data_IF_794541137958
#
_entry.id   IF_794541137958
#
_cell.length_a   1.000
_cell.length_b   1.000
_cell.length_c   1.000
_cell.angle_alpha   90.00
_cell.angle_beta   90.00
_cell.angle_gamma   90.00
#
_symmetry.space_group_name_H-M   'P 1'
#
loop_
_entity.id
_entity.type
_entity.pdbx_description
1 polymer ?
#
# COMPACT_ATOMS: atom_id res chain seq x y z
N UNK A 1 3.51 3.35 -14.09
CA UNK A 1 4.20 4.03 -13.63
C UNK A 1 4.09 4.07 -11.90
N UNK A 2 5.60 3.97 -11.71
CA UNK A 2 6.50 4.23 -10.28
C UNK A 2 6.32 5.16 -9.56
N UNK A 3 5.09 5.18 -8.85
CA UNK A 3 5.15 6.67 -7.62
C UNK A 3 6.15 6.68 -6.91
N UNK A 4 6.75 7.01 -6.88
CA UNK A 4 7.75 7.44 -5.83
C UNK A 4 7.24 7.61 -4.17
N UNK A 5 7.20 7.38 -3.36
CA UNK A 5 6.77 7.83 -2.15
C UNK A 5 7.72 7.39 -0.82
N UNK A 6 7.73 8.88 -0.25
CA UNK A 6 9.11 9.39 0.93
C UNK A 6 9.09 7.85 1.89
N UNK A 7 10.37 7.15 1.67
CA UNK A 7 10.37 5.77 2.68
C UNK A 7 10.39 6.29 4.21
N UNK A 8 11.21 7.38 4.54
CA UNK A 8 11.58 7.84 6.01
C UNK A 8 11.05 7.73 6.75
N UNK A 9 9.69 8.62 6.45
CA UNK A 9 8.58 8.98 7.76
C UNK A 9 7.79 7.56 7.47
N UNK A 10 7.71 6.69 6.74
CA UNK A 10 6.56 5.68 6.89
C UNK A 10 6.89 4.59 7.46
N UNK A 11 8.33 4.52 7.79
CA UNK A 11 8.95 3.29 8.77
C UNK A 11 8.74 3.82 10.09
N UNK A 12 9.06 4.99 10.29
CA UNK A 12 8.94 5.79 11.79
C UNK A 12 7.14 5.64 12.33
N UNK A 13 6.13 5.56 11.40
CA UNK A 13 5.01 5.75 11.59
C UNK A 13 4.19 4.20 11.92
N UNK A 14 4.85 3.56 11.52
CA UNK A 14 4.75 1.87 11.26
C UNK A 14 5.29 1.53 12.59
N UNK A 15 6.54 1.76 13.17
CA UNK A 15 7.02 1.20 14.23
C UNK A 15 6.04 2.15 15.39
N UNK A 16 5.83 2.94 15.46
CA UNK A 16 4.84 3.64 16.47
C UNK A 16 3.46 3.47 16.54
N UNK A 17 3.01 2.63 15.66
CA UNK A 17 1.85 2.16 15.35
C UNK A 17 2.10 0.79 15.98
N UNK A 18 2.88 -0.29 15.41
CA UNK A 18 3.05 -1.67 15.83
C UNK A 18 3.45 -1.06 17.90
N UNK A 19 4.29 -0.12 18.56
CA UNK A 19 4.36 -0.34 19.58
C UNK A 19 2.77 0.17 20.68
N UNK A 20 1.92 0.94 19.62
CA UNK A 20 0.81 1.23 20.72
C UNK A 20 0.07 0.52 20.13
N UNK A 21 -0.49 -0.49 19.38
CA UNK A 21 -1.06 -1.64 19.30
C UNK A 21 -1.76 -2.39 20.12
N UNK A 22 -0.25 -3.08 20.76
CA UNK A 22 -1.11 -3.53 22.41
C UNK A 22 -2.03 -2.91 22.94
N UNK A 23 -1.76 -1.79 23.12
CA UNK A 23 -2.90 -0.84 23.93
C UNK A 23 -3.88 -1.03 22.92
N UNK A 24 -4.49 -1.24 22.01
CA UNK A 24 -6.03 -0.62 21.30
C UNK A 24 -6.53 -1.69 21.55
N UNK A 25 -8.11 -1.28 21.93
CA UNK A 25 -9.26 -2.82 21.77
C UNK A 25 -9.98 -2.68 20.46
N UNK A 26 -9.64 -1.50 19.52
CA UNK A 26 -10.74 -1.45 18.16
C UNK A 26 -9.81 -1.04 17.51
N UNK A 27 -9.82 -1.67 16.40
CA UNK A 27 -9.17 -0.79 14.95
C UNK A 27 -10.60 -0.29 14.42
N UNK A 28 -10.23 1.40 13.94
CA UNK A 28 -11.00 1.92 12.69
C UNK A 28 -9.98 1.97 11.45
N UNK A 29 -10.41 1.22 10.59
CA UNK A 29 -9.49 1.82 9.12
C UNK A 29 -10.78 2.83 8.74
N UNK A 30 -10.46 3.75 8.13
CA UNK A 30 -10.88 4.48 6.98
C UNK A 30 -10.42 4.58 5.34
N UNK A 31 -11.68 4.27 5.11
CA UNK A 31 -11.25 4.30 3.28
C UNK A 31 -11.82 5.13 2.74
N UNK A 32 -11.82 5.05 1.19
CA UNK A 32 -12.31 6.21 0.37
C UNK A 32 -13.41 5.35 -0.07
N UNK A 33 -14.78 5.90 -0.37
CA UNK A 33 -16.16 4.39 -0.86
C UNK A 33 -15.97 4.62 -2.44
N UNK A 34 -15.33 5.62 -2.70
CA UNK A 34 -15.26 5.32 -4.18
C UNK A 34 -13.94 4.25 -4.96
N UNK A 35 -13.10 3.51 -3.80
CA UNK A 35 -12.38 2.92 -4.00
C UNK A 35 -11.86 2.13 -2.75
N UNK A 36 -12.43 1.20 -2.41
CA UNK A 36 -11.96 0.79 -0.79
C UNK A 36 -11.12 -0.04 -1.11
N UNK A 37 -10.84 -0.61 -2.01
CA UNK A 37 -9.75 -2.14 -1.78
C UNK A 37 -8.47 -1.40 -2.30
N UNK A 38 -8.65 -0.03 -3.16
CA UNK A 38 -7.31 0.89 -3.55
C UNK A 38 -7.02 1.56 -2.35
N UNK A 39 -8.16 2.13 -1.53
CA UNK A 39 -7.42 2.92 -0.41
C UNK A 39 -7.55 2.26 1.27
N UNK A 40 -7.45 0.60 1.06
CA UNK A 40 -7.52 -0.12 1.78
C UNK A 40 -5.93 -0.25 1.90
N UNK A 41 -5.09 -0.26 3.33
CA UNK A 41 -3.87 -0.31 4.04
C UNK A 41 -3.55 -1.66 4.85
N UNK A 42 -2.75 -2.53 3.45
CA UNK A 42 -2.49 -4.18 3.72
C UNK A 42 -1.72 -4.05 5.57
N UNK A 43 -1.19 -3.11 5.66
CA UNK A 43 -0.29 -2.97 7.03
C UNK A 43 -1.58 -3.24 8.41
N UNK A 44 -2.69 -2.56 8.01
CA UNK A 44 -3.55 -2.66 9.02
C UNK A 44 -3.96 -4.01 9.12
N UNK A 45 -4.01 -4.91 8.66
CA UNK A 45 -4.63 -6.16 8.63
C UNK A 45 -3.53 -6.75 9.36
N UNK A 46 -2.42 -6.58 9.03
CA UNK A 46 -0.65 -7.24 9.55
C UNK A 46 -0.76 -6.46 10.77
N UNK A 47 -1.00 -5.20 11.39
CA UNK A 47 -0.75 -4.99 12.70
C UNK A 47 -1.79 -5.22 13.21
N UNK A 48 -3.44 -5.32 13.18
CA UNK A 48 -4.09 -5.50 14.04
C UNK A 48 -4.24 -7.20 14.86
N UNK A 49 -3.68 -7.92 13.83
CA UNK A 49 -4.02 -9.72 14.38
C UNK A 49 -5.30 -9.76 14.49
N UNK A 50 -5.86 -10.20 15.75
CA UNK A 50 -7.31 -10.76 15.87
C UNK A 50 -8.23 -9.04 16.63
N UNK A 51 -7.43 -8.37 16.55
CA UNK A 51 -8.49 -7.03 16.86
C UNK A 51 -9.69 -6.78 16.20
N UNK A 52 -10.68 -6.42 16.50
CA UNK A 52 -12.10 -6.24 15.86
C UNK A 52 -11.41 -5.02 14.98
N UNK A 53 -11.75 -4.89 13.63
CA UNK A 53 -11.73 -3.62 13.01
C UNK A 53 -13.08 -3.45 12.15
N UNK A 54 -13.03 -2.06 11.76
CA UNK A 54 -14.39 -1.06 11.54
C UNK A 54 -13.71 -0.78 10.75
N UNK A 55 -13.95 -1.09 9.57
CA UNK A 55 -13.87 -0.33 7.65
C UNK A 55 -14.58 0.20 7.45
N UNK A 56 -14.54 1.61 7.60
CA UNK A 56 -15.61 2.86 7.38
C UNK A 56 -15.05 2.82 5.79
N UNK A 57 -16.37 3.50 5.06
CA UNK A 57 -16.15 3.68 3.73
C UNK A 57 -16.96 5.38 3.72
N UNK A 58 -15.80 5.72 3.53
CA UNK A 58 -16.08 7.30 4.08
C UNK A 58 -16.10 7.92 2.30
N UNK A 59 -17.09 8.84 2.82
CA UNK A 59 -17.17 10.11 1.47
C UNK A 59 -18.35 8.62 0.74
N UNK A 60 -19.56 8.42 1.28
CA UNK A 60 -20.43 7.72 0.45
C UNK A 60 -21.44 8.29 -0.28
N UNK A 61 -21.48 9.51 -0.34
CA UNK A 61 -22.18 10.52 -0.71
C UNK A 61 -21.32 10.86 -2.29
N UNK A 62 -19.91 10.61 -2.48
CA UNK A 62 -19.43 10.72 -3.81
C UNK A 62 -19.49 9.25 -4.58
N UNK A 63 -19.70 8.33 -3.45
CA UNK A 63 -19.65 6.89 -4.42
C UNK A 63 -20.99 6.73 -5.14
N UNK A 64 -20.66 5.07 -5.79
CA UNK A 64 -22.32 4.30 -6.58
C UNK A 64 -22.62 3.73 -5.02
N UNK A 65 -23.74 3.55 -4.93
CA UNK A 65 -24.39 3.36 -3.93
C UNK A 65 -24.51 1.85 -3.84
N UNK A 66 -24.08 1.29 -5.24
CA UNK A 66 -24.79 -0.23 -5.39
C UNK A 66 -23.56 -1.09 -5.13
N UNK A 67 -22.17 -0.47 -5.96
CA UNK A 67 -20.81 -0.66 -5.97
C UNK A 67 -20.13 -0.81 -4.12
N UNK A 68 -21.30 0.35 -3.29
CA UNK A 68 -20.28 0.16 -2.23
C UNK A 68 -21.22 -0.41 -1.11
N UNK A 69 -22.61 -0.76 -1.56
CA UNK A 69 -22.95 -2.65 -0.98
C UNK A 69 -22.48 -3.69 -1.12
N UNK A 70 -21.81 -3.63 -2.06
CA UNK A 70 -21.07 -4.54 -2.68
C UNK A 70 -19.40 -4.94 -2.06
N UNK A 71 -18.94 -3.61 -1.62
CA UNK A 71 -17.52 -3.46 -1.11
C UNK A 71 -18.02 -3.78 0.75
N UNK A 72 -19.31 -2.87 1.20
CA UNK A 72 -19.43 -3.65 2.27
C UNK A 72 -19.86 -5.28 2.98
N UNK A 73 -20.88 -5.54 1.80
CA UNK A 73 -20.32 -7.10 1.87
C UNK A 73 -19.61 -8.10 1.83
N UNK A 74 -18.66 -7.43 0.51
CA UNK A 74 -17.52 -8.20 0.66
C UNK A 74 -16.31 -7.84 1.61
N UNK A 75 -16.28 -6.85 2.91
CA UNK A 75 -15.58 -6.62 3.37
C UNK A 75 -16.04 -7.35 4.77
N UNK A 76 -17.45 -7.43 4.86
CA UNK A 76 -18.11 -7.73 6.20
C UNK A 76 -18.26 -9.26 5.88
N UNK A 77 -17.64 -10.22 5.19
CA UNK A 77 -17.17 -11.73 5.08
C UNK A 77 -15.76 -12.02 5.61
N UNK A 78 -15.26 -11.05 6.11
CA UNK A 78 -13.74 -10.81 7.18
C UNK A 78 -13.50 -11.35 8.22
N UNK A 79 -12.52 -12.18 8.82
CA UNK A 79 -12.54 -12.30 10.05
C UNK A 79 -12.53 -10.91 11.08
N UNK A 80 -13.00 -10.82 12.35
CA UNK A 80 -13.42 -9.79 13.18
C UNK A 80 -13.66 -8.61 12.69
N UNK A 81 -13.97 -8.24 11.20
CA UNK A 81 -14.33 -7.39 10.39
C UNK A 81 -15.79 -6.84 10.15
N UNK A 82 -16.35 -5.31 10.55
CA UNK A 82 -17.87 -4.96 10.02
C UNK A 82 -17.48 -3.77 9.51
N UNK A 83 -18.00 -3.53 8.39
CA UNK A 83 -17.74 -2.57 7.38
C UNK A 83 -19.39 -1.82 7.10
N UNK A 84 -18.72 -0.28 6.91
CA UNK A 84 -20.24 0.57 7.04
C UNK A 84 -20.11 1.55 5.76
N UNK A 85 -20.80 1.95 5.19
CA UNK A 85 -20.57 3.37 4.50
C UNK A 85 -20.82 4.70 5.80
N UNK A 86 -20.15 5.41 5.23
CA UNK A 86 -19.83 6.48 6.28
C UNK A 86 -19.78 8.12 4.95
N UNK A 87 -20.31 9.23 5.86
CA UNK A 87 -20.40 10.80 5.68
C UNK A 87 -19.65 11.10 6.91
N UNK A 88 -18.23 11.65 7.09
CA UNK A 88 -17.88 11.77 8.14
C UNK A 88 -18.21 13.07 8.65
N UNK A 89 -18.87 13.66 8.22
CA UNK A 89 -19.87 15.32 8.77
C UNK A 89 -20.78 14.91 8.86
N UNK A 90 -21.73 13.63 8.55
CA UNK A 90 -22.89 13.50 9.48
C UNK A 90 -23.01 13.12 10.53
N UNK A 91 -23.72 13.96 11.79
CA UNK A 91 -23.70 13.63 12.94
C UNK A 91 -24.49 12.62 13.24
N UNK A 92 -25.17 12.19 12.23
CA UNK A 92 -26.42 11.17 12.63
C UNK A 92 -25.22 9.45 12.83
N UNK A 93 -24.46 10.00 11.59
CA UNK A 93 -23.79 8.48 10.93
C UNK A 93 -22.47 8.19 12.13
N UNK A 94 -22.15 9.80 12.39
CA UNK A 94 -20.80 9.92 13.71
C UNK A 94 -21.54 8.91 15.33
N UNK A 95 -22.82 9.21 15.33
CA UNK A 95 -23.47 8.60 16.67
C UNK A 95 -23.21 7.07 16.18
N UNK A 96 -23.95 6.83 15.32
CA UNK A 96 -24.18 4.91 15.16
C UNK A 96 -22.20 4.47 15.13
N UNK A 97 -21.32 5.34 14.61
CA UNK A 97 -19.75 5.03 14.59
C UNK A 97 -19.76 4.72 16.75
N UNK A 98 -20.14 5.87 17.44
CA UNK A 98 -19.81 5.80 19.08
C UNK A 98 -20.54 4.64 19.56
N UNK A 99 -21.70 4.26 18.81
CA UNK A 99 -22.62 3.72 19.76
C UNK A 99 -22.10 1.83 19.20
N UNK A 100 -21.32 1.60 17.68
CA UNK A 100 -20.47 0.81 17.60
C UNK A 100 -19.54 0.39 18.54
N UNK A 101 -18.54 1.14 18.23
CA UNK A 101 -17.38 1.64 19.46
C UNK A 101 -17.51 0.75 20.80
N UNK A 102 -18.85 1.34 21.42
CA UNK A 102 -19.58 1.27 22.43
C UNK A 102 -19.69 -0.63 22.77
N UNK A 103 -20.43 -1.23 21.79
CA UNK A 103 -20.67 -2.26 21.16
C UNK A 103 -19.93 -3.09 21.24
N UNK A 104 -18.36 -3.34 20.71
CA UNK A 104 -17.70 -3.94 20.65
C UNK A 104 -16.78 -3.96 21.59
N UNK A 105 -16.19 -2.43 22.42
CA UNK A 105 -15.45 -2.77 23.78
C UNK A 105 -16.04 -2.51 25.40
N UNK A 106 -17.73 -3.40 24.89
CA UNK A 106 -18.25 -3.54 26.10
C UNK A 106 -18.11 -4.30 27.21
N UNK A 107 -16.80 -5.24 27.28
CA UNK A 107 -16.04 -5.82 27.93
C UNK A 107 -15.11 -4.46 29.03
N UNK A 108 -14.48 -3.84 28.41
CA UNK A 108 -14.28 -2.45 28.67
C UNK A 108 -15.27 -1.55 29.11
N UNK A 109 -16.20 -1.40 29.08
CA UNK A 109 -16.93 -0.48 29.55
C UNK A 109 -17.54 -0.90 30.83
N UNK A 110 -17.78 -2.11 30.52
CA UNK A 110 -18.59 -3.08 32.39
C UNK A 110 -17.58 -3.04 33.43
N UNK A 111 -15.87 -3.05 33.17
CA UNK A 111 -14.86 -2.77 33.60
C UNK A 111 -14.46 -1.04 34.54
N UNK A 112 -15.25 -0.21 33.88
CA UNK A 112 -15.47 0.98 33.64
C UNK A 112 -14.26 1.57 33.56
N UNK A 113 -13.75 1.12 31.80
CA UNK A 113 -11.95 1.42 31.39
C UNK A 113 -12.74 1.94 30.46
N UNK A 114 -11.76 2.60 29.66
CA UNK A 114 -12.30 3.24 28.54
C UNK A 114 -11.48 2.55 27.32
N UNK A 115 -12.50 2.48 26.66
CA UNK A 115 -12.32 1.98 25.53
C UNK A 115 -11.36 2.69 24.08
N UNK A 116 -10.25 2.22 23.71
CA UNK A 116 -8.73 2.65 23.37
C UNK A 116 -9.17 2.25 21.38
N UNK A 117 -9.04 3.56 20.90
CA UNK A 117 -9.72 3.12 19.57
C UNK A 117 -8.59 3.87 18.71
N UNK A 118 -7.71 3.10 17.64
CA UNK A 118 -7.15 3.33 16.64
C UNK A 118 -7.64 4.37 15.39
N UNK A 119 -7.66 5.43 15.25
CA UNK A 119 -8.26 5.79 13.82
C UNK A 119 -6.52 5.48 12.87
N UNK A 120 -7.05 4.68 11.33
CA UNK A 120 -5.99 4.28 10.70
C UNK A 120 -6.83 4.78 9.20
N UNK A 121 -5.52 4.42 7.90
CA UNK A 121 -5.80 4.65 6.88
C UNK A 121 -5.29 5.40 5.90
N UNK A 122 -4.94 6.20 4.88
CA UNK A 122 -3.99 6.07 3.92
C UNK A 122 -4.25 7.92 4.15
N UNK A 123 -3.67 9.30 3.79
CA UNK A 123 -4.11 10.51 3.63
C UNK A 123 -5.31 10.43 2.83
N UNK A 124 -6.03 11.68 2.92
CA UNK A 124 -6.82 12.17 2.64
C UNK A 124 -8.29 11.52 2.39
N UNK A 125 -8.35 10.37 2.86
CA UNK A 125 -9.65 9.30 3.12
C UNK A 125 -10.23 10.20 4.24
N UNK A 126 -9.98 11.04 4.60
CA UNK A 126 -10.80 11.74 5.64
C UNK A 126 -10.82 11.62 6.96
N UNK A 127 -9.56 11.08 7.93
CA UNK A 127 -9.33 10.70 9.04
C UNK A 127 -9.61 11.86 9.76
N UNK A 128 -8.93 12.72 9.58
CA UNK A 128 -8.88 13.72 10.73
C UNK A 128 -10.51 14.63 10.63
N UNK A 129 -10.60 14.87 9.40
CA UNK A 129 -12.66 14.68 9.61
C UNK A 129 -13.50 13.76 10.52
N UNK A 130 -13.44 12.70 10.19
CA UNK A 130 -13.75 11.50 11.07
C UNK A 130 -13.46 11.69 12.57
N UNK A 131 -12.19 12.05 13.13
CA UNK A 131 -11.72 12.47 14.47
C UNK A 131 -12.69 13.59 14.87
N UNK A 132 -12.70 14.84 14.14
CA UNK A 132 -13.22 16.09 14.54
C UNK A 132 -15.16 15.40 14.75
N UNK A 133 -15.54 15.00 14.10
CA UNK A 133 -16.58 14.39 14.04
C UNK A 133 -16.96 13.79 15.20
N UNK A 134 -15.96 12.71 15.58
CA UNK A 134 -16.26 11.63 16.94
C UNK A 134 -15.99 12.42 18.05
N UNK A 135 -14.91 13.25 18.09
CA UNK A 135 -14.93 14.45 18.71
C UNK A 135 -15.30 15.57 19.68
N UNK A 136 -16.20 15.88 18.81
CA UNK A 136 -17.51 17.22 18.66
C UNK A 136 -16.97 18.45 18.62
N UNK A 137 -15.61 18.39 18.49
CA UNK A 137 -15.04 19.51 18.62
C UNK A 137 -13.79 19.35 17.44
N UNK A 138 -13.09 20.67 17.22
CA UNK A 138 -11.98 20.37 15.94
C UNK A 138 -11.03 20.58 16.87
N UNK A 139 -10.22 19.18 16.62
CA UNK A 139 -9.05 18.63 17.61
C UNK A 139 -7.80 18.22 16.06
N UNK A 140 -8.25 17.55 15.27
CA UNK A 140 -7.54 17.61 14.17
C UNK A 140 -7.29 18.73 13.15
N UNK A 141 -6.18 19.13 12.68
CA UNK A 141 -6.25 19.89 11.25
C UNK A 141 -7.18 18.87 10.21
N UNK A 142 -7.42 19.67 9.32
CA UNK A 142 -8.32 19.38 8.20
C UNK A 142 -8.05 20.37 7.07
N UNK A 143 -7.41 19.52 6.17
CA UNK A 143 -7.28 19.84 4.45
C UNK A 143 -6.99 19.19 3.30
N UNK A 144 -6.52 19.63 2.25
CA UNK A 144 -6.70 18.69 1.03
C UNK A 144 -5.56 18.54 0.68
N UNK A 145 -4.07 18.48 1.93
CA UNK A 145 -2.92 18.35 1.11
C UNK A 145 -2.67 17.41 2.10
N UNK A 146 -1.88 16.10 1.25
CA UNK A 146 -1.45 15.16 2.04
C UNK A 146 -0.55 15.19 3.00
N UNK A 147 -0.74 14.13 4.31
CA UNK A 147 0.23 14.30 5.70
C UNK A 147 -0.24 15.30 6.55
N UNK A 148 -0.71 16.06 6.29
CA UNK A 148 -0.93 17.29 7.07
C UNK A 148 -0.71 16.60 8.95
N UNK A 149 -1.02 15.95 9.53
CA UNK A 149 -1.34 15.20 10.94
C UNK A 149 0.53 14.85 11.21
N UNK A 150 0.97 15.74 11.92
CA UNK A 150 2.64 15.38 12.84
C UNK A 150 2.45 14.44 13.95
N UNK A 151 1.58 14.35 14.57
CA UNK A 151 2.22 13.47 16.03
C UNK A 151 1.08 12.65 16.49
N UNK A 152 1.07 11.88 16.99
CA UNK A 152 0.05 10.68 17.65
C UNK A 152 -0.08 11.29 18.96
N UNK A 153 -1.51 11.49 18.72
CA UNK A 153 -2.26 11.79 20.35
C UNK A 153 -3.10 11.02 20.60
N UNK A 154 -3.39 11.15 21.86
CA UNK A 154 -4.28 10.72 22.51
C UNK A 154 -5.95 11.22 22.85
N UNK A 155 -7.09 11.42 22.24
CA UNK A 155 -7.67 12.46 22.41
C UNK A 155 -9.07 11.54 22.90
N UNK A 156 -9.23 12.16 24.15
CA UNK A 156 -10.14 11.49 25.12
C UNK A 156 -11.75 12.46 24.31
N UNK A 157 -12.60 11.49 23.90
CA UNK A 157 -13.61 11.87 23.37
C UNK A 157 -14.90 12.35 24.62
N UNK A 158 -14.65 12.12 26.06
CA UNK A 158 -15.48 12.48 27.05
C UNK A 158 -17.00 11.09 27.18
N UNK A 159 -16.69 10.37 26.59
CA UNK A 159 -17.93 9.50 26.49
C UNK A 159 -17.78 7.98 26.78
N UNK A 160 -15.89 7.61 26.94
CA UNK A 160 -15.76 6.08 27.09
C UNK A 160 -15.09 6.03 26.28
N UNK A 161 -14.56 6.91 25.39
CA UNK A 161 -13.70 6.29 23.99
C UNK A 161 -12.13 7.49 24.31
N UNK A 162 -11.11 6.34 24.25
CA UNK A 162 -9.96 7.70 23.64
C UNK A 162 -9.54 6.91 22.69
N UNK A 163 -9.13 8.21 21.72
CA UNK A 163 -8.97 7.86 20.16
C UNK A 163 -7.38 7.77 20.11
N UNK A 164 -6.80 6.76 19.22
CA UNK A 164 -5.32 7.33 18.97
C UNK A 164 -5.39 7.80 17.22
N UNK A 165 -5.32 8.86 17.58
CA UNK A 165 -4.83 9.47 15.91
C UNK A 165 -3.32 9.00 15.54
N UNK A 166 -3.26 8.43 14.51
CA UNK A 166 -2.03 7.82 13.76
C UNK A 166 -2.12 9.06 12.83
N UNK A 167 -0.73 9.23 12.29
CA UNK A 167 -0.68 9.74 10.80
C UNK A 167 -1.10 8.81 9.76
N UNK A 168 -1.34 9.35 8.58
CA UNK A 168 -1.49 8.82 7.78
C UNK A 168 -0.10 8.11 6.98
N UNK A 169 -1.03 5.89 7.35
CA UNK A 169 0.51 5.62 6.84
C UNK A 169 -0.06 5.01 5.03
N UNK A 170 0.74 5.73 4.36
CA UNK A 170 1.13 4.18 3.10
C UNK A 170 1.84 3.64 3.18
N UNK A 171 1.22 2.66 2.33
CA UNK A 171 2.46 1.49 2.04
C UNK A 171 3.59 1.55 0.70
N UNK A 172 4.67 0.93 1.00
CA UNK A 172 5.50 1.51 0.10
C UNK A 172 5.57 1.71 -1.41
N UNK A 173 4.49 -0.08 -1.56
CA UNK A 173 5.14 -0.13 -3.27
C UNK A 173 3.57 -1.03 -3.41
N UNK A 174 2.82 -0.54 -4.94
CA UNK A 174 1.81 -1.19 -5.01
C UNK A 174 1.67 -2.08 -6.01
N UNK A 175 1.33 -3.79 -5.58
CA UNK A 175 1.17 -4.79 -6.42
C UNK A 175 0.19 -4.62 -7.63
N UNK A 176 -0.58 -3.77 -7.59
CA UNK A 176 -1.99 -3.88 -8.43
C UNK A 176 -1.38 -2.03 -9.29
N UNK A 177 -1.00 -2.28 -10.62
CA UNK A 177 -0.86 -0.50 -11.10
C UNK A 177 -2.09 0.03 -11.33
N UNK A 178 -3.78 -0.50 -11.13
CA UNK A 178 -4.98 0.25 -11.09
C UNK A 178 -4.98 0.99 -10.27
N UNK A 179 -4.69 0.48 -8.75
CA UNK A 179 -4.83 1.00 -7.41
C UNK A 179 -3.63 2.76 -7.61
N UNK A 180 -2.34 2.77 -8.11
CA UNK A 180 -1.70 3.66 -8.28
C UNK A 180 -2.72 4.99 -9.10
N UNK A 181 -3.41 4.48 -10.11
CA UNK A 181 -4.15 5.64 -10.83
C UNK A 181 -5.58 5.97 -10.12
N UNK A 182 -6.24 4.94 -9.68
CA UNK A 182 -7.37 5.32 -8.67
C UNK A 182 -6.88 6.70 -7.54
N UNK A 183 -5.69 5.75 -6.75
CA UNK A 183 -5.74 6.60 -5.71
C UNK A 183 -4.97 7.78 -6.39
N UNK A 184 -4.36 8.02 -7.24
CA UNK A 184 -4.05 9.61 -7.98
C UNK A 184 -5.35 10.38 -8.64
N UNK A 185 -6.71 9.36 -8.91
CA UNK A 185 -7.75 9.87 -9.32
C UNK A 185 -8.67 10.66 -8.03
N UNK A 186 -8.21 9.61 -7.10
CA UNK A 186 -9.45 10.21 -5.89
C UNK A 186 -9.04 11.54 -4.99
N UNK A 187 -7.53 11.17 -5.80
CA UNK A 187 -6.50 12.78 -4.60
C UNK A 187 -6.03 12.51 -3.38
N UNK A 188 -5.63 10.73 -3.05
CA UNK A 188 -4.61 10.21 -1.92
C UNK A 188 -3.37 11.05 -2.48
N UNK A 189 -2.95 11.13 -3.76
CA UNK A 189 -2.06 11.75 -3.98
C UNK A 189 -1.44 12.99 -4.00
N UNK A 190 -0.22 13.21 -3.73
CA UNK A 190 0.06 14.72 -3.99
C UNK A 190 0.22 14.75 -5.51
N UNK A 191 -0.51 15.81 -5.43
CA UNK A 191 -0.69 16.74 -6.82
C UNK A 191 1.38 16.81 -7.75
N UNK A 192 2.48 16.80 -7.13
CA UNK A 192 3.21 17.09 -7.45
C UNK A 192 4.18 15.52 -8.23
N UNK A 193 3.60 14.49 -7.56
CA UNK A 193 3.84 12.84 -7.70
C UNK A 193 3.18 12.27 -8.80
N UNK A 194 2.14 13.31 -9.82
CA UNK A 194 0.81 12.47 -10.64
C UNK A 194 1.19 13.24 -12.16
N UNK A 195 1.17 12.65 -13.32
CA UNK A 195 0.86 13.25 -14.39
C UNK A 195 -0.56 13.36 -14.25
N UNK A 196 -0.95 14.59 -14.15
CA UNK A 196 -2.55 14.98 -14.44
C UNK A 196 -3.21 14.22 -16.01
N UNK A 197 -2.78 14.65 -16.84
CA UNK A 197 -3.24 13.87 -18.50
C UNK A 197 -3.24 12.66 -18.15
N UNK A 198 -1.98 11.83 -17.82
CA UNK A 198 -2.84 10.02 -17.56
C UNK A 198 -3.61 9.78 -16.39
N UNK A 199 -3.49 10.30 -15.46
CA UNK A 199 -4.53 10.06 -14.83
C UNK A 199 -5.79 10.32 -15.24
N UNK A 200 -6.36 11.46 -15.59
CA UNK A 200 -7.51 11.88 -16.56
C UNK A 200 -8.03 11.28 -17.66
N UNK A 201 -6.78 10.74 -18.17
CA UNK A 201 -7.15 9.44 -19.42
C UNK A 201 -7.72 8.40 -18.48
N UNK A 202 -6.55 7.71 -17.89
CA UNK A 202 -7.04 6.53 -17.34
C UNK A 202 -8.92 6.77 -16.69
N UNK A 203 -8.93 7.34 -16.22
CA UNK A 203 -9.99 8.03 -15.37
C UNK A 203 -11.53 7.94 -16.60
N UNK A 204 -11.38 8.37 -17.34
CA UNK A 204 -12.25 8.71 -18.05
C UNK A 204 -12.42 7.79 -19.17
N UNK A 205 -11.06 6.76 -19.34
CA UNK A 205 -11.38 5.76 -19.92
C UNK A 205 -12.06 4.61 -19.41
N UNK A 206 -11.91 4.31 -17.92
CA UNK A 206 -12.84 3.59 -17.18
C UNK A 206 -14.46 4.27 -16.80
N UNK A 207 -14.85 5.47 -16.97
CA UNK A 207 -16.04 6.16 -16.74
C UNK A 207 -17.12 5.89 -18.08
N UNK A 208 -16.18 5.78 -19.23
CA UNK A 208 -16.71 5.69 -20.77
C UNK A 208 -17.56 4.08 -20.70
N UNK A 209 -16.78 3.40 -20.46
CA UNK A 209 -17.50 1.65 -20.02
C UNK A 209 -18.38 1.68 -18.90
N UNK A 210 -17.90 2.26 -17.67
CA UNK A 210 -18.84 2.05 -16.13
C UNK A 210 -19.85 3.15 -16.22
N UNK A 211 -19.67 4.56 -16.06
CA UNK A 211 -20.75 5.47 -16.11
C UNK A 211 -20.73 5.94 -17.55
N UNK A 212 -21.29 5.54 -18.74
CA UNK A 212 -21.32 6.00 -19.76
C UNK A 212 -22.36 7.31 -19.75
N UNK A 213 -23.67 7.22 -19.35
CA UNK A 213 -24.57 7.84 -18.87
C UNK A 213 -24.38 9.44 -17.99
N UNK A 214 -23.26 9.55 -17.40
CA UNK A 214 -22.62 9.96 -16.26
C UNK A 214 -21.68 11.37 -17.11
N UNK A 215 -21.16 11.07 -18.35
CA UNK A 215 -20.13 11.66 -19.14
C UNK A 215 -21.54 12.11 -20.32
N UNK A 216 -22.02 11.74 -20.45
CA UNK A 216 -23.34 12.10 -21.33
C UNK A 216 -24.04 13.52 -20.81
N UNK A 217 -24.54 13.15 -19.57
CA UNK A 217 -25.30 14.12 -18.94
C UNK A 217 -24.36 15.36 -18.85
N UNK A 218 -23.28 15.12 -18.06
CA UNK A 218 -21.90 16.17 -17.34
C UNK A 218 -21.72 16.87 -18.47
N UNK A 219 -20.95 16.60 -19.97
CA UNK A 219 -20.09 17.29 -20.66
C UNK A 219 -20.95 17.09 -22.20
N UNK A 220 -21.96 16.45 -22.26
CA UNK A 220 -22.97 16.61 -23.26
C UNK A 220 -21.93 16.11 -24.99
N UNK A 221 -21.06 15.07 -23.99
CA UNK A 221 -20.51 13.73 -24.80
C UNK A 221 -21.52 12.96 -25.88
N UNK A 222 -22.17 13.41 -26.84
CA UNK A 222 -22.91 12.43 -27.76
C UNK A 222 -22.66 12.82 -29.11
N UNK A 223 -21.91 11.64 -29.64
CA UNK A 223 -21.58 10.23 -29.37
C UNK A 223 -20.73 10.25 -28.32
N UNK A 224 -20.70 9.45 -28.04
CA UNK A 224 -19.48 9.07 -26.74
C UNK A 224 -17.96 8.91 -27.64
N UNK A 225 -16.66 9.24 -27.03
CA UNK A 225 -15.65 9.03 -27.47
C UNK A 225 -15.47 7.50 -27.70
N UNK A 226 -14.30 7.05 -28.32
CA UNK A 226 -13.85 5.68 -28.40
C UNK A 226 -12.42 5.51 -26.70
N UNK A 227 -11.73 6.76 -26.74
CA UNK A 227 -11.27 6.57 -26.05
C UNK A 227 -10.93 7.37 -24.80
N UNK A 228 -10.23 6.94 -23.49
CA UNK A 228 -9.49 7.98 -22.53
C UNK A 228 -9.00 9.37 -22.92
N UNK A 229 -8.22 9.37 -24.11
CA UNK A 229 -7.61 10.71 -24.75
C UNK A 229 -8.53 11.01 -25.46
N UNK A 230 -9.49 10.71 -26.09
CA UNK A 230 -10.40 11.19 -27.23
C UNK A 230 -11.78 12.12 -26.56
N UNK A 231 -12.03 11.42 -24.89
CA UNK A 231 -12.89 12.00 -24.20
C UNK A 231 -12.15 13.38 -23.33
N UNK A 232 -11.10 13.54 -23.18
CA UNK A 232 -10.15 14.29 -22.31
C UNK A 232 -10.18 15.78 -23.42
N UNK A 233 -9.97 15.35 -25.02
CA UNK A 233 -9.36 16.05 -25.74
C UNK A 233 -10.81 17.03 -25.68
N UNK A 234 -12.23 15.94 -26.17
CA UNK A 234 -13.65 16.59 -26.21
C UNK A 234 -13.81 17.34 -25.32
N UNK A 235 -13.50 17.10 -23.87
CA UNK A 235 -13.51 17.76 -22.61
C UNK A 235 -13.05 19.13 -22.61
N UNK A 236 -11.64 18.73 -22.74
CA UNK A 236 -11.38 20.34 -23.12
C UNK A 236 -11.68 21.24 -24.33
N UNK A 237 -12.23 20.71 -25.03
CA UNK A 237 -12.89 21.27 -26.25
C UNK A 237 -14.06 22.35 -25.87
N UNK A 238 -15.03 21.48 -25.29
CA UNK A 238 -16.71 21.50 -24.88
C UNK A 238 -16.40 22.78 -23.37
N UNK A 239 -15.14 22.70 -22.52
CA UNK A 239 -14.98 23.49 -21.65
C UNK A 239 -14.53 24.36 -21.53
N UNK A 240 -14.14 24.96 -22.26
CA UNK A 240 -12.96 26.33 -22.96
C UNK A 240 -11.63 26.04 -22.39
N UNK A 241 -11.21 24.41 -22.15
CA UNK A 241 -9.44 24.87 -21.74
C UNK A 241 -8.68 24.70 -22.87
N UNK A 242 -8.83 26.32 -23.09
CA UNK A 242 -8.25 26.55 -24.38
C UNK A 242 -6.86 27.66 -24.02
N UNK A 243 -5.70 27.50 -24.97
CA UNK A 243 -4.34 28.35 -24.84
C UNK A 243 -4.61 28.92 -25.96
N UNK A 244 -3.48 30.32 -26.05
CA UNK A 244 -3.54 30.92 -27.26
C UNK A 244 -3.12 30.23 -28.49
N UNK A 245 -4.31 30.71 -29.83
CA UNK A 245 -4.05 29.97 -30.80
C UNK A 245 -5.39 28.81 -30.72
N UNK A 246 -5.67 28.73 -29.92
CA UNK A 246 -7.31 28.11 -29.89
C UNK A 246 -7.29 26.68 -30.11
N UNK A 247 -5.54 26.05 -29.64
CA UNK A 247 -5.24 24.63 -28.88
C UNK A 247 -5.88 24.47 -27.94
N UNK A 248 -6.08 22.90 -27.52
CA UNK A 248 -6.52 22.39 -26.81
C UNK A 248 -6.19 22.02 -25.11
N UNK A 249 -5.57 22.55 -24.05
CA UNK A 249 -4.75 23.06 -23.25
C UNK A 249 -5.26 21.31 -22.33
N UNK A 250 -4.44 20.21 -22.75
CA UNK A 250 -5.09 18.68 -21.88
C UNK A 250 -4.62 19.26 -20.21
N UNK A 251 -3.66 19.59 -19.94
CA UNK A 251 -3.82 19.81 -18.65
C UNK A 251 -5.07 20.56 -17.82
N UNK A 252 -5.26 21.55 -18.59
CA UNK A 252 -6.21 22.20 -17.56
C UNK A 252 -7.57 21.21 -17.79
N UNK A 253 -7.89 20.88 -18.85
CA UNK A 253 -8.96 19.45 -18.90
C UNK A 253 -9.22 17.75 -18.02
N UNK A 254 -7.69 18.11 -17.65
CA UNK A 254 -7.49 16.99 -16.85
C UNK A 254 -7.43 17.39 -15.19
N UNK A 255 -7.14 17.95 -15.10
CA UNK A 255 -7.40 19.16 -13.41
C UNK A 255 -8.56 19.43 -13.14
N UNK A 256 -9.51 19.83 -14.21
CA UNK A 256 -11.09 19.95 -13.90
C UNK A 256 -11.78 18.81 -13.90
N UNK A 257 -11.40 17.78 -14.90
CA UNK A 257 -11.61 16.31 -14.84
C UNK A 257 -12.16 15.76 -13.26
N UNK A 258 -10.71 15.81 -13.14
CA UNK A 258 -10.11 15.30 -11.66
C UNK A 258 -10.66 15.84 -10.34
N UNK A 259 -10.84 17.14 -10.25
CA UNK A 259 -11.70 18.02 -9.73
C UNK A 259 -13.15 18.19 -9.64
N UNK A 260 -13.71 18.18 -11.01
CA UNK A 260 -14.96 17.74 -10.61
C UNK A 260 -15.94 16.35 -10.47
N UNK A 261 -14.41 15.12 -10.69
CA UNK A 261 -14.71 13.67 -9.89
C UNK A 261 -15.12 14.12 -8.74
N UNK A 262 -14.29 14.67 -7.90
CA UNK A 262 -13.13 14.62 -6.70
C UNK A 262 -14.86 15.52 -5.95
N UNK A 263 -15.31 16.42 -6.29
CA UNK A 263 -16.64 17.40 -6.19
C UNK A 263 -18.00 16.16 -6.09
N UNK A 264 -17.99 15.73 -7.01
CA UNK A 264 -19.20 14.72 -7.01
C UNK A 264 -20.27 15.65 -8.47
N UNK A 265 -19.84 16.38 -8.51
CA UNK A 265 -19.87 17.31 -9.73
C UNK A 265 -20.43 16.41 -11.42
N UNK A 266 -20.03 15.24 -11.30
CA UNK A 266 -19.66 14.68 -12.61
C UNK A 266 -21.03 13.82 -12.13
N UNK A 267 -21.22 12.78 -10.76
CA UNK A 267 -22.01 12.10 -10.00
C UNK A 267 -21.37 11.15 -9.50
N UNK A 268 -22.02 10.45 -8.64
CA UNK A 268 -21.66 9.13 -7.64
C UNK A 268 -20.87 8.26 -8.35
N UNK A 269 -19.95 7.97 -8.18
CA UNK A 269 -19.30 7.51 -8.65
C UNK A 269 -17.68 5.99 -7.90
N UNK A 270 -17.98 4.91 -8.35
CA UNK A 270 -16.94 4.22 -7.79
C UNK A 270 -16.02 3.63 -8.79
N UNK A 271 -14.47 3.75 -8.62
CA UNK A 271 -13.31 3.37 -9.46
C UNK A 271 -13.10 1.84 -9.39
N UNK A 272 -13.77 1.53 -8.55
CA UNK A 272 -13.51 0.01 -8.79
C UNK A 272 -14.51 -1.16 -8.16
N UNK A 273 -14.74 -2.42 -8.39
CA UNK A 273 -15.81 -3.53 -7.86
C UNK A 273 -15.02 -4.59 -7.17
N UNK A 274 -15.30 -4.81 -6.28
CA UNK A 274 -14.54 -6.74 -6.00
C UNK A 274 -14.51 -7.58 -6.83
N UNK A 275 -15.24 -7.58 -8.12
CA UNK A 275 -14.79 -8.99 -8.71
C UNK A 275 -13.84 -8.05 -9.60
N UNK A 276 -14.08 -6.76 -10.50
CA UNK A 276 -12.87 -6.16 -11.06
C UNK A 276 -11.23 -6.50 -10.54
N UNK A 277 -11.57 -6.91 -9.19
CA UNK A 277 -10.17 -6.61 -8.40
C UNK A 277 -9.75 -7.76 -8.02
N UNK A 278 -10.67 -8.98 -7.81
CA UNK A 278 -10.56 -10.07 -7.77
C UNK A 278 -10.22 -11.06 -9.43
N UNK A 279 -10.25 -10.12 -10.55
CA UNK A 279 -9.35 -10.28 -12.02
C UNK A 279 -8.41 -9.98 -11.63
N UNK A 280 -8.18 -8.99 -11.44
CA UNK A 280 -6.69 -7.96 -11.34
C UNK A 280 -5.63 -8.91 -10.34
N UNK A 281 -6.60 -9.10 -9.32
CA UNK A 281 -5.55 -10.13 -8.17
C UNK A 281 -5.37 -11.24 -9.14
N UNK A 282 -6.17 -12.06 -9.14
CA UNK A 282 -5.76 -13.24 -10.15
C UNK A 282 -4.80 -13.35 -11.13
N UNK A 283 -5.12 -11.88 -12.22
CA UNK A 283 -3.61 -11.92 -13.56
C UNK A 283 -2.20 -11.59 -12.48
N UNK A 284 -2.61 -10.80 -11.97
CA UNK A 284 -0.83 -10.21 -11.07
C UNK A 284 0.01 -11.60 -10.57
N UNK A 285 -1.53 -12.54 -9.66
CA UNK A 285 -0.85 -14.08 -9.25
C UNK A 285 -0.43 -15.15 -10.37
N UNK A 286 -1.17 -14.82 -11.13
CA UNK A 286 -0.48 -15.47 -12.79
C UNK A 286 0.52 -15.18 -13.68
N UNK A 287 1.06 -13.85 -13.13
CA UNK A 287 2.43 -13.20 -14.10
C UNK A 287 3.25 -13.84 -13.22
N UNK A 288 3.19 -13.41 -11.96
CA UNK A 288 3.54 -14.03 -10.53
C UNK A 288 4.27 -15.32 -10.42
N UNK A 289 3.32 -16.39 -10.86
CA UNK A 289 3.97 -17.53 -10.54
C UNK A 289 4.75 -18.16 -11.97
N UNK A 290 4.59 -17.40 -13.57
CA UNK A 290 5.30 -17.19 -14.82
C UNK A 290 6.65 -17.11 -14.56
N UNK A 291 7.03 -15.87 -13.51
CA UNK A 291 8.26 -15.27 -13.28
C UNK A 291 8.93 -16.21 -12.84
N UNK A 292 7.85 -16.87 -11.48
CA UNK A 292 8.97 -17.74 -10.98
C UNK A 292 9.68 -18.66 -11.45
N UNK A 293 8.64 -19.55 -12.38
CA UNK A 293 8.75 -20.95 -13.00
C UNK A 293 9.93 -20.24 -14.14
N UNK A 294 9.91 -19.18 -15.09
CA UNK A 294 11.12 -18.47 -15.38
C UNK A 294 12.22 -18.42 -14.97
N UNK A 295 12.12 -18.10 -13.96
CA UNK A 295 13.45 -17.92 -13.18
C UNK A 295 14.28 -19.20 -12.44
N UNK A 296 13.56 -20.03 -12.59
CA UNK A 296 13.97 -21.46 -12.26
C UNK A 296 14.32 -22.15 -13.32
N UNK A 297 13.80 -22.34 -14.25
CA UNK A 297 13.91 -22.77 -16.14
C UNK A 297 15.03 -22.11 -16.22
N UNK A 298 15.96 -21.00 -16.04
CA UNK A 298 16.94 -19.79 -16.18
C UNK A 298 18.00 -20.35 -15.81
N UNK A 299 17.56 -20.79 -14.53
CA UNK A 299 18.69 -20.99 -13.40
C UNK A 299 19.02 -22.87 -13.52
N UNK A 300 18.31 -23.39 -13.94
CA UNK A 300 18.30 -24.49 -14.34
C UNK A 300 19.33 -25.13 -15.36
N UNK A 301 19.13 -24.15 -16.66
CA UNK A 301 19.63 -24.02 -18.06
C UNK A 301 21.34 -23.43 -17.50
N UNK A 302 21.36 -22.65 -16.87
CA UNK A 302 22.62 -22.04 -16.19
C UNK A 302 23.46 -23.28 -15.79
N UNK A 303 22.71 -23.78 -14.86
CA UNK A 303 23.44 -25.23 -14.27
C UNK A 303 23.98 -25.94 -15.26
N UNK A 304 23.17 -26.53 -16.11
CA UNK A 304 23.45 -27.53 -17.29
C UNK A 304 24.79 -27.03 -17.81
N UNK A 305 24.90 -25.32 -18.10
CA UNK A 305 25.60 -24.81 -18.78
C UNK A 305 27.07 -25.06 -18.12
N UNK A 306 26.98 -25.30 -16.59
CA UNK A 306 28.47 -24.99 -15.89
C UNK A 306 28.68 -26.77 -15.32
N UNK A 307 29.40 -27.24 -17.16
CA UNK A 307 29.75 -28.96 -16.90
C UNK A 307 31.19 -28.85 -16.09
N UNK A 308 31.48 -29.06 -15.52
CA UNK A 308 33.36 -29.28 -14.89
C UNK A 308 34.26 -29.24 -16.35
N UNK A 309 35.02 -28.93 -16.75
CA UNK A 309 35.79 -29.41 -17.64
C UNK A 309 36.51 -30.56 -17.08
N UNK A 310 36.33 -31.83 -18.13
CA UNK A 310 36.84 -33.33 -17.79
C UNK A 310 38.68 -32.87 -18.30
N UNK A 311 39.08 -32.43 -16.94
CA UNK A 311 40.99 -32.09 -16.82
C UNK A 311 41.11 -31.92 -15.33
N UNK A 312 40.44 -31.77 -14.30
CA UNK A 312 41.34 -31.46 -13.12
C UNK A 312 41.90 -32.58 -12.69
N UNK A 313 41.19 -33.96 -12.81
CA UNK A 313 40.93 -34.83 -12.30
C UNK A 313 42.71 -35.70 -12.58
N UNK A 314 42.74 -35.55 -13.60
CA UNK A 314 44.35 -36.24 -13.64
C UNK A 314 45.64 -35.09 -13.53
N UNK A 315 45.45 -34.18 -13.29
CA UNK A 315 46.06 -33.00 -12.44
C UNK A 315 46.25 -33.17 -11.33
N UNK A 316 45.39 -34.01 -10.52
CA UNK A 316 45.60 -34.00 -8.65
C UNK A 316 45.85 -35.62 -8.27
N UNK A 317 45.92 -36.23 -9.51
CA UNK A 317 46.44 -37.88 -9.49
C UNK A 317 47.88 -37.75 -10.03
N UNK A 318 48.49 -36.58 -10.54
CA UNK A 318 49.78 -36.82 -10.85
C UNK A 318 50.82 -35.44 -9.70
N UNK A 319 50.09 -34.95 -8.63
CA UNK A 319 50.59 -34.33 -8.02
C UNK A 319 50.45 -34.74 -6.71
N UNK A 320 49.63 -35.55 -6.14
CA UNK A 320 49.71 -36.71 -5.24
C UNK A 320 51.09 -37.66 -5.18
N UNK A 321 51.30 -38.32 -6.43
CA UNK A 321 52.25 -39.47 -6.90
C UNK A 321 53.46 -38.39 -6.76
N UNK A 322 53.82 -37.52 -7.49
CA UNK A 322 54.78 -36.71 -6.86
C UNK A 322 55.64 -36.36 -6.09
N UNK A 323 53.98 -35.71 -5.19
CA UNK A 323 54.73 -36.05 -3.62
C UNK A 323 55.39 -36.89 -2.47
N UNK A 324 54.65 -38.03 -2.82
CA UNK A 324 54.62 -39.05 -2.28
C UNK A 324 55.98 -39.65 -2.48
N UNK A 325 56.54 -39.82 -4.14
CA UNK A 325 58.00 -39.89 -4.51
C UNK A 325 59.05 -39.44 -4.42
N UNK A 326 58.97 -37.92 -3.41
CA UNK A 326 59.80 -36.90 -2.93
C UNK A 326 59.29 -37.50 -1.51
N UNK A 327 58.59 -37.89 -0.84
CA UNK A 327 58.42 -37.88 0.61
C UNK A 327 59.49 -39.41 0.90
N UNK A 328 59.62 -40.48 -0.13
CA UNK A 328 60.16 -41.81 0.17
C UNK A 328 61.48 -41.40 -0.24
N UNK A 329 62.06 -40.20 -1.09
CA UNK A 329 63.49 -40.36 -1.59
C UNK A 329 63.78 -39.85 -0.39
N UNK A 330 63.63 -39.15 0.25
CA UNK A 330 64.14 -38.25 1.86
C UNK A 330 64.26 -39.27 3.32
N UNK A 331 63.82 -40.55 3.38
CA UNK A 331 64.06 -41.40 4.28
C UNK A 331 65.21 -42.43 4.42
N UNK A 332 66.08 -41.70 3.16
CA UNK A 332 66.96 -42.65 3.27
C UNK A 332 68.32 -42.12 3.41
N UNK A 333 68.63 -41.03 3.86
CA UNK A 333 69.96 -40.55 4.48
C UNK A 333 69.69 -39.76 5.86
N UNK A 334 69.68 -40.22 6.90
CA UNK A 334 70.23 -39.99 8.05
C UNK A 334 70.48 -40.49 8.95
N UNK A 335 71.36 -41.46 9.17
CA UNK A 335 72.40 -42.44 10.26
C UNK A 335 72.64 -41.47 11.33
N UNK A 336 72.45 -41.45 12.92
CA UNK A 336 73.28 -40.74 13.66
C UNK A 336 74.48 -41.07 14.24
N UNK A 337 75.38 -39.79 14.47
CA UNK A 337 76.76 -39.69 14.56
C UNK A 337 76.74 -39.62 15.79
N UNK A 338 77.03 -40.19 16.87
CA UNK A 338 77.14 -40.24 17.95
C UNK A 338 78.92 -40.45 18.91
N UNK A 339 78.98 -39.03 19.54
CA UNK A 339 80.25 -38.79 19.86
C UNK A 339 80.24 -37.87 21.33
N UNK A 340 81.02 -38.48 22.04
CA UNK A 340 81.01 -38.16 23.32
C UNK A 340 82.05 -37.25 23.18
N UNK A 341 82.13 -35.70 24.48
CA UNK A 341 82.85 -36.04 25.41
C UNK A 341 82.85 -34.84 26.01
N UNK A 342 83.25 -35.09 28.00
CA UNK A 342 83.82 -34.22 29.16
C UNK A 342 84.26 -33.33 28.75
N UNK A 343 83.98 -32.13 29.99
CA UNK A 343 85.01 -32.50 30.47
C UNK A 343 84.87 -30.70 31.82
N UNK A 344 84.39 -30.86 32.64
CA UNK A 344 84.86 -30.04 34.04
C UNK A 344 84.83 -28.62 34.38
N UNK A 345 85.25 -28.41 35.77
CA UNK A 345 84.92 -26.52 35.80
C UNK A 345 85.66 -25.69 36.55
N UNK A 346 85.60 -24.98 37.09
CA UNK A 346 86.35 -24.18 38.58
C UNK A 346 86.19 -22.53 38.38
N UNK A 347 86.39 -21.49 39.64
CA UNK A 347 85.65 -21.93 40.21
C UNK A 347 85.59 -20.17 41.29
N UNK A 348 85.02 -19.95 42.00
CA UNK A 348 84.55 -19.41 43.54
C UNK A 348 84.06 -17.49 43.21
#
# INVERSE_FOLDING_TARGET
MAVQWFPGHMNKARKKISEAMPEIDLVIEVMDARLPFSSTNPLVDQLRRNRPVIKLLNKDDLADPDVTRQWVEYFSKQDNTLALPLVAEDKSQIKKVIALCKKIGAARAERKQSIRVMVMGIPNVGKSTLINGLAGRYVAKTGNEPAVTKANQMIDLKNGIVLSDTPGILWPKFENEHSGYRLAASGAVKDTAMEYREIAQYTLGYLLKAYPHLLKDRYKMDPLPASGPDALELLGRKRGCLRPGGVIDLHKAAELCLHEMRSGKIGRISLETPDMVADELAEIERLRLAAIAAAEAAEAEARKGKRPQPGSAEAEADAETRAQAAAQSAEHHEEPDNGQSDDQPRPE
#
